data_IF_560850121424
#
_entry.id   IF_560850121424
#
_cell.length_a   1.000
_cell.length_b   1.000
_cell.length_c   1.000
_cell.angle_alpha   90.00
_cell.angle_beta   90.00
_cell.angle_gamma   90.00
#
_symmetry.space_group_name_H-M   'P 1'
#
loop_
_entity.id
_entity.type
_entity.pdbx_description
1 polymer ?
#
# COMPACT_ATOMS: atom_id res chain seq x y z
N UNK A 1 -3.13 7.68 -5.56
CA UNK A 1 -3.46 6.97 -3.89
C UNK A 1 -4.11 8.61 -3.07
N UNK A 2 -5.64 8.58 -2.45
CA UNK A 2 -6.32 9.61 -2.00
C UNK A 2 -5.65 9.48 -0.30
N UNK A 3 -6.50 10.65 -0.14
CA UNK A 3 -5.52 11.25 1.50
C UNK A 3 -6.65 9.98 2.59
N UNK A 4 -7.36 9.11 2.41
CA UNK A 4 -7.79 8.13 3.25
C UNK A 4 -7.00 6.71 3.31
N UNK A 5 -6.50 6.66 2.06
CA UNK A 5 -5.25 5.66 1.96
C UNK A 5 -3.89 5.62 2.49
N UNK A 6 -3.61 7.34 2.12
CA UNK A 6 -2.29 7.66 2.24
C UNK A 6 -2.38 7.84 4.50
N UNK A 7 -3.47 8.36 4.58
CA UNK A 7 -3.82 8.28 6.62
C UNK A 7 -3.23 6.72 7.00
N UNK A 8 -4.67 5.29 6.57
CA UNK A 8 -4.19 4.27 7.00
C UNK A 8 -2.75 3.72 6.48
N UNK A 9 -2.18 4.20 6.01
CA UNK A 9 -0.91 3.36 5.83
C UNK A 9 0.07 4.34 6.70
N UNK A 10 -0.23 5.88 6.66
CA UNK A 10 0.83 5.96 7.73
C UNK A 10 0.53 5.76 8.52
N UNK A 11 -0.42 5.36 9.89
CA UNK A 11 -1.14 4.40 11.18
C UNK A 11 -0.14 3.26 10.96
N UNK A 12 -0.47 2.43 10.13
CA UNK A 12 -0.03 1.46 10.09
C UNK A 12 1.56 0.96 9.44
N UNK A 13 2.16 2.00 8.84
CA UNK A 13 3.83 2.17 8.86
C UNK A 13 4.50 2.85 10.25
N UNK A 14 3.22 3.09 11.22
CA UNK A 14 3.93 3.83 11.94
C UNK A 14 4.57 5.20 11.89
N UNK A 15 4.63 5.91 10.87
CA UNK A 15 5.07 7.42 10.91
C UNK A 15 4.44 8.02 9.47
N UNK A 16 4.19 9.01 9.19
CA UNK A 16 3.71 9.59 7.81
C UNK A 16 4.25 9.05 6.57
N UNK A 17 3.82 9.18 5.31
CA UNK A 17 3.85 8.87 4.23
C UNK A 17 4.58 10.18 3.80
N UNK A 18 5.57 10.21 3.07
CA UNK A 18 6.48 11.83 3.09
C UNK A 18 6.29 11.59 1.38
N UNK A 19 6.73 10.58 0.79
CA UNK A 19 6.50 10.12 -1.16
C UNK A 19 5.24 9.04 -1.23
N UNK A 20 4.96 9.31 -2.51
CA UNK A 20 4.35 7.92 -2.85
C UNK A 20 4.60 7.69 -4.65
N UNK A 21 4.88 7.08 -5.41
CA UNK A 21 4.56 6.76 -6.22
C UNK A 21 4.15 5.82 -7.32
N UNK A 22 3.65 6.27 -8.27
CA UNK A 22 2.41 4.75 -8.80
C UNK A 22 3.52 4.06 -9.63
N UNK A 23 3.89 2.50 -9.63
CA UNK A 23 4.12 1.45 -10.33
C UNK A 23 3.21 1.03 -11.15
N UNK A 24 3.48 1.57 -12.40
CA UNK A 24 2.67 0.87 -13.25
C UNK A 24 3.38 -0.53 -13.97
N UNK A 25 2.69 -1.94 -14.32
CA UNK A 25 3.06 -2.71 -14.61
C UNK A 25 2.46 -4.49 -13.52
N UNK A 26 0.79 -3.74 -13.01
CA UNK A 26 -0.02 -5.12 -12.75
C UNK A 26 -1.52 -4.94 -12.78
N UNK A 27 -2.09 -5.60 -13.31
CA UNK A 27 -3.18 -5.28 -14.34
C UNK A 27 -4.93 -5.66 -12.98
N UNK A 28 -4.55 -5.85 -12.14
CA UNK A 28 -5.35 -6.06 -11.04
C UNK A 28 -5.40 -5.49 -9.47
N UNK A 29 -4.12 -4.47 -9.24
CA UNK A 29 -4.36 -3.85 -7.75
C UNK A 29 -3.60 -2.82 -8.39
N UNK A 30 -3.89 -1.10 -7.70
CA UNK A 30 -3.31 -0.01 -7.70
C UNK A 30 -1.85 -0.20 -7.21
N UNK A 31 -0.50 -0.04 -7.70
CA UNK A 31 0.58 -0.52 -6.41
C UNK A 31 1.26 0.80 -6.10
N UNK A 32 1.87 1.04 -5.37
CA UNK A 32 2.78 2.36 -4.94
C UNK A 32 4.09 2.04 -4.74
N UNK A 33 5.58 2.64 -4.80
CA UNK A 33 6.51 2.58 -4.10
C UNK A 33 6.38 3.95 -3.01
N UNK A 34 6.12 3.61 -1.98
CA UNK A 34 6.11 4.88 -0.77
C UNK A 34 6.97 4.56 0.22
N UNK A 35 7.37 6.33 0.12
CA UNK A 35 8.38 6.39 1.67
C UNK A 35 7.84 7.05 3.04
N UNK A 36 8.46 6.60 3.85
CA UNK A 36 7.74 6.90 5.27
C UNK A 36 9.24 6.72 6.61
N UNK A 37 8.95 7.54 7.05
CA UNK A 37 10.08 8.28 7.77
C UNK A 37 11.48 7.60 7.13
N UNK A 38 12.35 6.85 7.61
CA UNK A 38 12.98 6.21 7.03
C UNK A 38 13.23 5.08 6.67
N UNK A 39 12.27 4.77 6.16
CA UNK A 39 11.64 3.09 5.33
C UNK A 39 11.18 3.59 4.10
N UNK A 40 11.35 2.06 3.60
CA UNK A 40 10.77 2.18 2.21
C UNK A 40 9.50 0.90 2.18
N UNK A 41 8.01 1.54 1.58
CA UNK A 41 7.53 0.05 1.68
C UNK A 41 6.54 0.18 -0.18
N UNK A 42 6.12 -1.06 -0.35
CA UNK A 42 5.58 -1.37 -1.40
C UNK A 42 4.19 -1.71 -1.10
N UNK A 43 3.25 -1.13 -1.54
CA UNK A 43 1.24 -0.71 -1.37
C UNK A 43 0.61 -1.33 -2.41
N UNK A 44 0.14 -2.45 -2.53
CA UNK A 44 -1.11 -2.71 -3.32
C UNK A 44 -2.29 -2.43 -2.71
N UNK A 45 -3.15 -1.75 -3.25
CA UNK A 45 -4.66 -1.57 -2.99
C UNK A 45 -5.31 -1.72 -3.90
N UNK A 46 -6.94 -2.26 -3.86
CA UNK A 46 -7.86 -2.18 -5.36
C UNK A 46 -9.06 -1.42 -4.57
N UNK A 47 -9.54 -0.57 -5.33
CA UNK A 47 -10.97 -0.06 -4.63
C UNK A 47 -11.89 -1.04 -4.67
N UNK A 48 -12.64 -0.69 -3.91
CA UNK A 48 -13.85 -1.46 -3.24
C UNK A 48 -13.58 -3.04 -2.96
N UNK A 49 -11.79 -3.30 -2.99
CA UNK A 49 -11.59 -4.41 -2.31
C UNK A 49 -12.30 -5.06 -0.87
N UNK A 50 -13.17 -6.40 -0.94
CA UNK A 50 -13.29 -6.16 0.54
C UNK A 50 -12.59 -6.68 1.64
N UNK A 51 -12.68 -6.23 3.12
CA UNK A 51 -11.87 -6.65 4.05
C UNK A 51 -11.39 -7.71 4.18
N UNK A 52 -9.90 -8.05 3.70
CA UNK A 52 -9.46 -9.43 4.09
C UNK A 52 -9.05 -9.85 2.59
N UNK A 53 -8.98 -9.10 1.51
CA UNK A 53 -9.09 -9.92 0.38
C UNK A 53 -7.37 -9.78 -0.02
N UNK A 54 -6.40 -9.07 1.09
CA UNK A 54 -5.34 -9.32 0.78
C UNK A 54 -4.39 -9.72 1.87
N UNK A 55 -4.95 -10.51 2.37
CA UNK A 55 -4.08 -11.03 3.94
C UNK A 55 -3.65 -12.16 3.50
N UNK A 56 -4.22 -13.15 2.18
CA UNK A 56 -3.58 -14.44 1.60
C UNK A 56 -1.92 -13.85 0.90
N UNK A 57 -2.08 -12.35 0.43
CA UNK A 57 -1.01 -12.30 -0.36
C UNK A 57 0.26 -11.84 0.91
N UNK A 58 -0.04 -11.34 1.97
CA UNK A 58 0.86 -10.72 3.44
C UNK A 58 1.88 -12.00 3.95
N UNK A 59 1.48 -13.09 4.03
CA UNK A 59 1.88 -14.21 4.34
C UNK A 59 2.80 -14.95 3.29
N UNK A 60 2.85 -14.45 2.04
CA UNK A 60 3.94 -14.69 1.32
C UNK A 60 3.51 -15.72 0.66
N UNK A 61 3.10 -16.50 -0.51
CA UNK A 61 3.71 -17.32 -1.03
C UNK A 61 4.78 -17.96 -0.57
N UNK A 62 4.37 -19.55 -0.25
CA UNK A 62 5.75 -20.14 0.66
C UNK A 62 6.97 -20.49 -0.21
#
# INVERSE_FOLDING_TARGET
MDAELREALGRALGAPVTQARPVTGGDINDAWAVRCGDGRAFVKARAGAEPHTFSAAATGLG
#
